data_IF_014528720691
#
_entry.id   IF_014528720691
#
_cell.length_a   1.000
_cell.length_b   1.000
_cell.length_c   1.000
_cell.angle_alpha   90.00
_cell.angle_beta   90.00
_cell.angle_gamma   90.00
#
_symmetry.space_group_name_H-M   'P 1'
#
loop_
_entity.id
_entity.type
_entity.pdbx_description
1 polymer ?
#
# COMPACT_ATOMS: atom_id res chain seq x y z
N UNK A 1 16.23 -21.17 6.25
CA UNK A 1 17.21 -20.85 4.91
C UNK A 1 17.27 -20.75 3.69
N UNK A 2 17.07 -21.91 3.62
CA UNK A 2 16.75 -22.53 1.82
C UNK A 2 16.05 -21.97 1.45
N UNK A 3 14.65 -22.21 1.75
CA UNK A 3 13.24 -21.61 1.13
C UNK A 3 13.31 -20.09 0.80
N UNK A 4 13.92 -19.32 1.80
CA UNK A 4 14.22 -17.66 1.52
C UNK A 4 15.04 -17.64 0.43
N UNK A 5 16.32 -18.29 0.03
CA UNK A 5 17.02 -18.59 -0.93
C UNK A 5 15.87 -18.54 -2.41
N UNK A 6 15.44 -19.54 -2.65
CA UNK A 6 14.76 -19.85 -3.29
C UNK A 6 13.92 -18.94 -3.97
N UNK A 7 12.88 -18.38 -2.48
CA UNK A 7 11.92 -17.45 -2.64
C UNK A 7 12.75 -15.96 -3.34
N UNK A 8 14.09 -15.77 -3.15
CA UNK A 8 14.50 -14.40 -3.78
C UNK A 8 15.26 -14.83 -4.74
N UNK A 9 15.56 -15.76 -5.30
CA UNK A 9 15.02 -16.13 -6.81
C UNK A 9 14.48 -16.21 -7.69
N UNK A 10 13.46 -16.75 -7.61
CA UNK A 10 12.29 -16.30 -8.39
C UNK A 10 11.55 -15.08 -8.12
N UNK A 11 11.68 -14.67 -6.78
CA UNK A 11 11.06 -13.21 -6.73
C UNK A 11 12.00 -11.89 -7.90
N UNK A 12 13.54 -12.51 -7.89
CA UNK A 12 13.94 -11.78 -9.21
C UNK A 12 13.76 -12.17 -10.24
N UNK A 13 13.77 -13.52 -10.65
CA UNK A 13 13.14 -13.86 -12.18
C UNK A 13 11.57 -13.17 -12.07
N UNK A 14 10.50 -13.54 -11.91
CA UNK A 14 9.49 -12.76 -11.39
C UNK A 14 9.49 -11.10 -11.85
N UNK A 15 10.20 -10.04 -11.14
CA UNK A 15 10.54 -9.06 -11.30
C UNK A 15 10.99 -8.50 -12.97
N UNK A 16 12.16 -9.48 -13.36
CA UNK A 16 12.67 -9.14 -14.85
C UNK A 16 11.43 -9.71 -15.23
N UNK A 17 10.65 -10.72 -15.69
CA UNK A 17 10.03 -10.90 -16.41
C UNK A 17 8.20 -10.36 -16.45
N UNK A 18 8.27 -9.56 -15.60
CA UNK A 18 7.40 -8.70 -15.49
C UNK A 18 7.44 -7.16 -15.61
N UNK A 19 8.61 -7.09 -16.52
CA UNK A 19 8.82 -5.61 -16.78
C UNK A 19 8.38 -5.26 -18.06
N UNK A 20 8.51 -5.93 -18.87
CA UNK A 20 8.08 -6.32 -20.31
C UNK A 20 6.45 -6.09 -20.47
N UNK A 21 6.13 -6.69 -19.76
CA UNK A 21 4.22 -6.90 -19.27
C UNK A 21 3.93 -5.50 -18.79
N UNK A 22 4.80 -4.71 -17.87
CA UNK A 22 4.02 -3.44 -17.35
C UNK A 22 4.48 -2.72 -18.69
N UNK A 23 5.40 -2.31 -19.05
CA UNK A 23 5.47 -1.66 -20.45
C UNK A 23 4.23 -1.90 -20.94
N UNK A 24 3.78 -2.45 -21.18
CA UNK A 24 2.19 -2.62 -22.00
C UNK A 24 1.14 -2.20 -21.58
N UNK A 25 1.30 -2.34 -19.94
CA UNK A 25 0.37 -1.25 -19.09
C UNK A 25 0.40 0.07 -19.37
N UNK A 26 1.21 0.14 -19.64
CA UNK A 26 1.47 1.93 -19.69
C UNK A 26 0.85 2.89 -20.42
N UNK A 27 -0.07 1.93 -21.40
CA UNK A 27 -1.00 2.34 -22.81
C UNK A 27 -2.10 2.62 -22.19
N UNK A 28 -2.73 1.84 -21.05
CA UNK A 28 -4.12 2.34 -20.59
C UNK A 28 -3.68 1.62 -19.03
N UNK A 29 -4.66 2.85 -18.46
CA UNK A 29 -4.39 3.12 -16.96
C UNK A 29 -5.20 1.58 -16.27
N UNK A 30 -6.17 1.43 -16.53
CA UNK A 30 -7.20 0.33 -16.60
C UNK A 30 -6.25 -1.24 -16.41
N UNK A 31 -5.46 -1.19 -17.52
CA UNK A 31 -4.62 -2.73 -17.57
C UNK A 31 -3.19 -2.17 -16.89
N UNK A 32 -2.94 -1.38 -16.93
CA UNK A 32 -1.99 -0.95 -15.63
C UNK A 32 -1.85 -1.14 -14.37
N UNK A 33 -3.26 -1.10 -13.95
CA UNK A 33 -3.22 -1.43 -12.40
C UNK A 33 -3.96 -2.90 -12.40
N UNK A 34 -4.58 -3.60 -13.36
CA UNK A 34 -4.59 -4.80 -13.55
C UNK A 34 -3.64 -5.31 -13.22
N UNK A 35 -2.65 -4.92 -13.98
CA UNK A 35 -1.09 -5.96 -14.37
C UNK A 35 -0.45 -5.64 -12.76
N UNK A 36 0.19 -4.84 -12.62
CA UNK A 36 0.57 -4.07 -10.95
C UNK A 36 -0.28 -5.14 -10.18
N UNK A 37 -1.53 -5.10 -10.20
CA UNK A 37 -2.01 -6.03 -8.86
C UNK A 37 -1.90 -7.36 -9.06
N UNK A 38 -2.18 -8.08 -10.21
CA UNK A 38 -1.82 -9.41 -10.66
C UNK A 38 0.07 -9.56 -10.66
N UNK A 39 0.84 -8.68 -10.93
CA UNK A 39 1.90 -9.01 -10.21
C UNK A 39 1.93 -9.19 -9.22
N UNK A 40 1.31 -8.20 -8.18
CA UNK A 40 1.74 -7.98 -6.97
C UNK A 40 1.01 -9.46 -6.20
N UNK A 41 -0.19 -9.96 -7.04
CA UNK A 41 -0.69 -11.46 -6.68
C UNK A 41 0.34 -12.62 -6.70
N UNK A 42 0.86 -12.45 -7.90
CA UNK A 42 1.53 -14.12 -8.11
C UNK A 42 2.87 -13.88 -7.08
N UNK A 43 3.68 -12.48 -6.53
CA UNK A 43 4.69 -12.42 -5.81
C UNK A 43 3.99 -13.39 -4.15
N UNK A 44 2.70 -12.64 -4.36
CA UNK A 44 2.32 -13.52 -2.82
C UNK A 44 1.65 -15.09 -3.03
N UNK A 45 1.99 -15.42 -4.12
CA UNK A 45 1.47 -16.80 -4.58
C UNK A 45 2.88 -17.69 -3.70
N UNK A 46 3.77 -16.92 -4.45
CA UNK A 46 5.46 -17.39 -4.51
C UNK A 46 5.36 -17.28 -3.06
N UNK A 47 5.41 -16.04 -2.26
CA UNK A 47 5.56 -16.21 -0.90
C UNK A 47 4.86 -17.54 -0.24
N UNK A 48 3.78 -18.09 -0.85
CA UNK A 48 2.72 -18.65 0.12
C UNK A 48 2.88 -20.36 -0.50
N UNK A 49 3.47 -20.34 -1.65
CA UNK A 49 3.70 -22.04 -2.08
C UNK A 49 5.27 -22.23 -1.63
N UNK A 50 6.50 -21.32 -1.65
CA UNK A 50 7.78 -21.55 -1.40
C UNK A 50 8.07 -21.37 0.43
N UNK A 51 7.58 -20.47 1.06
CA UNK A 51 7.81 -19.79 2.35
C UNK A 51 6.44 -20.49 3.09
N UNK A 52 5.45 -20.68 2.75
CA UNK A 52 4.45 -21.55 3.64
C UNK A 52 3.48 -20.26 4.16
N UNK A 53 3.54 -18.85 3.58
CA UNK A 53 3.35 -17.98 4.27
C UNK A 53 1.56 -17.47 3.52
N UNK A 54 0.92 -17.92 5.03
CA UNK A 54 -0.20 -17.86 4.79
C UNK A 54 -0.71 -15.94 5.60
N UNK A 55 -1.81 -15.47 5.15
CA UNK A 55 -2.48 -14.93 5.74
C UNK A 55 -4.04 -14.68 5.87
N UNK A 56 -4.51 -14.25 6.74
CA UNK A 56 -5.93 -14.11 7.54
C UNK A 56 -6.65 -12.78 8.04
N UNK A 57 -7.09 -11.93 7.02
CA UNK A 57 -7.90 -10.54 7.22
C UNK A 57 -8.98 -10.73 8.77
N UNK A 58 -8.54 -10.19 9.82
CA UNK A 58 -9.90 -9.65 10.61
C UNK A 58 -10.40 -8.42 10.48
N UNK A 59 -11.73 -8.18 10.76
CA UNK A 59 -12.35 -7.58 10.29
C UNK A 59 -12.83 -7.27 12.34
N UNK A 60 -13.03 -6.52 12.57
CA UNK A 60 -13.92 -6.03 13.84
C UNK A 60 -15.03 -6.25 14.06
N UNK A 61 -15.87 -6.61 14.59
CA UNK A 61 -17.50 -6.86 14.27
C UNK A 61 -18.00 -5.18 14.74
N UNK A 62 -18.76 -4.93 13.56
CA UNK A 62 -19.34 -3.59 13.19
C UNK A 62 -19.94 -3.53 14.88
N UNK A 63 -18.80 -2.17 15.29
CA UNK A 63 -19.80 -1.51 16.77
C UNK A 63 -20.85 -0.26 15.99
N UNK A 64 -21.72 -0.44 16.92
CA UNK A 64 -23.01 0.87 16.55
C UNK A 64 -22.34 2.30 16.43
N UNK A 65 -21.06 2.65 16.48
CA UNK A 65 -20.60 4.10 17.28
C UNK A 65 -19.97 4.60 15.51
N UNK A 66 -20.20 3.99 14.81
CA UNK A 66 -20.48 5.07 13.56
C UNK A 66 -18.76 4.87 12.72
N UNK A 67 -18.01 4.37 13.18
CA UNK A 67 -16.60 4.04 11.99
C UNK A 67 -17.04 3.33 11.04
N UNK A 68 -17.23 4.35 9.79
CA UNK A 68 -17.29 3.17 8.29
C UNK A 68 -16.10 1.77 8.89
N UNK A 69 -16.65 0.87 9.36
CA UNK A 69 -16.06 -0.68 9.24
C UNK A 69 -16.14 -1.19 7.75
N UNK A 70 -15.23 -1.94 7.65
CA UNK A 70 -15.44 -2.92 5.60
C UNK A 70 -16.27 -3.72 6.57
N UNK A 71 -17.86 -3.85 5.88
CA UNK A 71 -19.19 -4.06 6.37
C UNK A 71 -18.91 -5.95 5.44
N UNK A 72 -18.80 -7.09 6.02
CA UNK A 72 -19.20 -7.94 5.62
C UNK A 72 -19.07 -8.56 3.75
N UNK A 73 -17.69 -8.53 3.50
CA UNK A 73 -16.97 -9.69 2.78
C UNK A 73 -17.91 -8.77 1.32
N UNK A 74 -18.70 -8.15 0.88
CA UNK A 74 -19.01 -7.31 -0.46
C UNK A 74 -18.78 -5.87 -0.18
N UNK A 75 -18.58 -5.00 0.94
CA UNK A 75 -18.55 -3.81 1.39
C UNK A 75 -17.01 -3.14 0.29
N UNK A 76 -17.31 -2.18 -0.33
CA UNK A 76 -16.46 -1.17 -0.80
C UNK A 76 -16.69 -0.30 0.01
N UNK A 77 -14.99 0.10 1.04
CA UNK A 77 -14.89 0.71 1.25
C UNK A 77 -14.70 2.26 0.53
N UNK A 78 -15.66 3.39 1.15
CA UNK A 78 -16.11 4.42 0.13
C UNK A 78 -15.30 5.66 0.19
N UNK A 79 -13.84 5.16 0.55
CA UNK A 79 -12.64 6.43 0.37
C UNK A 79 -12.70 7.33 1.75
N UNK A 80 -13.66 7.18 2.72
CA UNK A 80 -14.16 8.42 3.71
C UNK A 80 -13.24 8.20 4.96
N UNK A 81 -11.81 7.31 4.62
CA UNK A 81 -11.75 7.30 5.87
C UNK A 81 -9.53 6.87 5.29
N UNK A 82 -8.61 7.35 6.32
CA UNK A 82 -7.27 7.25 5.91
C UNK A 82 -7.05 5.86 6.43
N UNK A 83 -6.98 4.95 5.90
CA UNK A 83 -6.09 3.88 6.26
C UNK A 83 -4.72 3.75 6.88
N UNK A 84 -4.24 3.27 8.19
CA UNK A 84 -2.84 3.90 8.88
C UNK A 84 -2.42 2.08 9.60
N UNK A 85 -1.59 1.62 8.08
CA UNK A 85 -1.21 0.48 8.71
C UNK A 85 -0.28 0.38 9.21
N UNK A 86 0.34 -0.46 9.74
CA UNK A 86 1.70 -0.64 10.51
C UNK A 86 2.74 -1.68 9.83
N UNK A 87 3.95 -0.90 8.96
CA UNK A 87 5.11 -1.12 8.19
C UNK A 87 5.75 -2.42 8.51
N UNK A 88 5.71 -3.72 8.42
CA UNK A 88 6.58 -4.78 8.31
C UNK A 88 7.41 -5.47 7.56
N UNK A 89 6.28 -5.75 6.70
CA UNK A 89 6.95 -6.45 5.22
C UNK A 89 6.31 -5.42 3.82
N UNK A 90 6.68 -6.37 2.68
CA UNK A 90 6.17 -6.13 1.83
C UNK A 90 4.64 -6.78 1.48
N UNK A 91 4.71 -7.80 2.29
CA UNK A 91 2.99 -8.39 2.41
C UNK A 91 1.91 -7.55 2.70
N UNK A 92 2.33 -6.61 3.19
CA UNK A 92 1.19 -5.19 3.90
C UNK A 92 0.60 -4.72 2.75
N UNK A 93 1.54 -4.14 2.34
CA UNK A 93 1.12 -3.78 0.63
C UNK A 93 0.34 -4.22 -0.62
N UNK A 94 0.81 -5.77 -0.44
CA UNK A 94 0.05 -7.02 -1.74
C UNK A 94 -1.26 -7.37 -0.98
N UNK A 95 -1.51 -7.38 0.58
CA UNK A 95 -2.96 -8.12 0.89
C UNK A 95 -3.73 -6.36 0.96
N UNK A 96 -3.31 -5.28 1.11
CA UNK A 96 -4.18 -4.04 1.02
C UNK A 96 -4.58 -3.84 0.07
N UNK A 97 -3.34 -3.67 -1.11
CA UNK A 97 -3.95 -3.71 -2.60
C UNK A 97 -4.91 -4.20 -3.09
N UNK A 98 -5.29 -5.56 -2.09
CA UNK A 98 -6.71 -6.76 -2.43
C UNK A 98 -7.50 -5.85 -2.21
N UNK A 99 -7.67 -6.04 -0.55
CA UNK A 99 -8.74 -5.46 0.15
C UNK A 99 -9.59 -4.10 0.14
N UNK A 100 -8.47 -3.45 -0.33
CA UNK A 100 -8.74 -2.06 -0.66
C UNK A 100 -9.20 -1.64 -1.74
N UNK A 101 -10.20 -1.40 -2.36
CA UNK A 101 -10.72 -0.81 -3.42
C UNK A 101 -10.35 0.34 -3.69
N UNK A 102 -9.46 0.80 -4.68
CA UNK A 102 -8.97 2.20 -5.37
C UNK A 102 -8.15 2.84 -4.49
N UNK A 103 -7.56 1.91 -3.68
CA UNK A 103 -6.05 2.02 -2.91
C UNK A 103 -5.01 2.80 -3.75
N UNK A 104 -4.84 3.77 -3.02
CA UNK A 104 -3.16 4.82 -3.31
C UNK A 104 -2.13 4.25 -2.12
N UNK A 105 -1.78 4.56 -1.80
CA UNK A 105 -0.05 4.41 -1.10
C UNK A 105 0.70 6.16 -1.10
N UNK A 106 1.23 6.42 0.27
CA UNK A 106 2.23 7.16 0.28
C UNK A 106 3.31 6.17 0.20
N UNK A 107 4.53 6.62 -0.89
CA UNK A 107 5.31 5.98 -1.03
C UNK A 107 7.16 6.96 -0.92
N UNK A 108 8.08 6.39 -1.07
CA UNK A 108 9.14 7.54 -0.89
C UNK A 108 9.69 7.33 -2.35
N UNK A 109 9.86 8.99 -2.70
CA UNK A 109 10.24 9.88 -4.07
C UNK A 109 10.83 8.53 -4.95
N UNK A 110 11.89 7.95 -4.13
CA UNK A 110 12.94 7.05 -5.44
C UNK A 110 12.73 6.37 -5.92
N UNK A 111 11.22 5.41 -5.28
CA UNK A 111 10.20 4.07 -5.87
C UNK A 111 10.31 4.28 -7.70
N UNK A 112 9.83 6.00 -7.85
CA UNK A 112 9.20 6.15 -8.57
C UNK A 112 10.58 6.18 -9.76
N UNK A 113 11.57 6.31 -9.46
CA UNK A 113 12.79 6.32 -10.63
C UNK A 113 13.16 4.96 -10.14
N UNK A 114 12.65 3.79 -10.12
CA UNK A 114 13.02 2.27 -10.88
C UNK A 114 12.17 2.28 -12.45
N UNK A 115 13.20 1.74 -13.06
CA UNK A 115 12.67 1.69 -14.73
C UNK A 115 11.74 0.95 -14.49
N UNK A 116 10.58 0.95 -15.51
CA UNK A 116 9.28 0.34 -15.61
C UNK A 116 8.27 0.37 -14.64
N UNK A 117 8.45 0.02 -13.07
CA UNK A 117 7.96 -0.09 -12.31
C UNK A 117 8.06 1.04 -11.36
N UNK A 118 8.32 2.26 -11.51
CA UNK A 118 8.79 3.34 -10.97
C UNK A 118 7.48 4.45 -11.88
N UNK A 119 7.18 3.96 -13.22
CA UNK A 119 6.59 4.50 -13.67
C UNK A 119 4.95 3.97 -13.78
N UNK A 120 4.73 2.31 -13.94
CA UNK A 120 3.64 1.49 -13.63
C UNK A 120 2.75 2.18 -12.22
N UNK A 121 3.60 2.33 -11.08
CA UNK A 121 3.54 3.32 -10.13
C UNK A 121 3.14 4.25 -10.19
N UNK A 122 3.56 4.87 -10.65
CA UNK A 122 3.19 6.68 -11.35
C UNK A 122 1.82 6.67 -11.85
N UNK A 123 1.69 5.50 -12.50
CA UNK A 123 0.27 5.64 -13.30
C UNK A 123 -1.00 5.14 -12.64
N UNK A 124 -0.13 3.81 -11.47
CA UNK A 124 -1.36 3.83 -11.19
C UNK A 124 -2.03 4.47 -9.93
N UNK A 125 -1.04 5.93 -9.70
CA UNK A 125 -1.87 7.07 -8.56
C UNK A 125 -0.86 6.82 -7.45
N UNK A 126 0.36 6.15 -7.22
CA UNK A 126 0.95 6.15 -5.90
C UNK A 126 1.05 7.78 -5.96
N UNK A 127 1.28 8.00 -4.55
CA UNK A 127 1.78 9.37 -4.18
C UNK A 127 3.11 9.47 -3.60
N UNK A 128 4.20 9.91 -4.25
CA UNK A 128 5.40 9.98 -3.70
C UNK A 128 5.70 11.06 -3.13
N UNK A 129 6.29 11.40 -2.10
CA UNK A 129 6.93 12.05 -0.97
C UNK A 129 8.23 12.30 -0.98
N UNK A 130 8.72 13.53 -0.72
CA UNK A 130 10.01 13.85 -0.51
C UNK A 130 10.32 14.14 1.01
N UNK A 131 10.84 13.40 1.42
CA UNK A 131 11.07 13.72 3.03
C UNK A 131 12.09 14.52 3.35
N UNK A 132 12.77 15.10 3.01
CA UNK A 132 13.81 16.31 3.13
C UNK A 132 13.38 17.66 2.70
N UNK A 133 12.17 17.87 2.27
CA UNK A 133 11.20 19.03 2.28
C UNK A 133 10.16 19.19 2.92
N UNK A 134 10.38 20.17 3.85
CA UNK A 134 9.66 20.45 5.16
C UNK A 134 8.16 21.27 5.20
N UNK A 135 7.56 21.95 5.72
CA UNK A 135 5.91 22.56 5.19
C UNK A 135 5.32 22.63 3.72
N UNK A 136 6.20 23.07 3.05
CA UNK A 136 5.88 24.05 1.75
C UNK A 136 5.25 22.09 0.76
N UNK A 137 6.06 21.12 1.08
CA UNK A 137 5.36 19.81 0.47
C UNK A 137 4.23 19.13 1.10
N UNK A 138 4.05 19.30 2.27
CA UNK A 138 2.75 19.08 3.30
C UNK A 138 2.04 19.25 2.39
N UNK A 139 1.59 20.83 2.23
CA UNK A 139 0.63 21.46 1.81
C UNK A 139 0.21 20.27 0.23
N UNK A 140 1.18 20.29 -0.68
CA UNK A 140 0.99 20.11 -1.90
C UNK A 140 0.50 18.55 -1.87
N UNK A 141 1.44 17.88 -0.90
CA UNK A 141 1.00 15.97 -0.61
C UNK A 141 -0.68 16.39 -0.17
N UNK A 142 -1.06 17.39 0.91
CA UNK A 142 -2.45 17.60 0.80
C UNK A 142 -3.54 17.60 -0.15
N UNK A 143 -3.15 18.55 -1.29
CA UNK A 143 -3.98 18.85 -2.32
C UNK A 143 -3.76 17.60 -2.99
N UNK A 144 -2.86 16.94 -3.29
CA UNK A 144 -2.32 15.34 -4.29
C UNK A 144 -3.02 14.91 -4.21
N UNK A 145 -3.64 14.27 -2.30
CA UNK A 145 -4.10 13.53 -1.97
C UNK A 145 -5.20 13.68 -1.78
N UNK A 146 -5.94 14.84 -1.48
CA UNK A 146 -7.51 15.39 -1.48
C UNK A 146 -7.73 15.07 -2.92
N UNK A 147 -7.70 15.60 -3.89
CA UNK A 147 -7.66 14.98 -5.39
C UNK A 147 -8.26 13.87 -5.63
N UNK A 148 -6.77 13.03 -5.00
CA UNK A 148 -7.46 11.71 -5.03
C UNK A 148 -8.41 10.92 -4.55
N UNK A 149 -8.82 11.54 -2.92
CA UNK A 149 -9.70 10.78 -2.42
C UNK A 149 -11.14 11.56 -2.91
N UNK A 150 -11.49 12.85 -3.51
CA UNK A 150 -12.34 13.25 -4.18
C UNK A 150 -12.71 12.11 -5.62
N UNK A 151 -12.15 11.48 -6.00
CA UNK A 151 -12.73 10.81 -7.45
C UNK A 151 -12.44 9.39 -6.62
N UNK A 152 -12.65 9.08 -5.48
CA UNK A 152 -13.27 7.64 -4.60
C UNK A 152 -11.98 7.16 -4.95
N UNK A 153 -10.81 7.20 -4.24
CA UNK A 153 -9.80 7.05 -3.61
C UNK A 153 -9.45 6.72 -2.35
N UNK A 154 -8.92 5.95 -1.84
CA UNK A 154 -8.54 5.13 -1.11
C UNK A 154 -7.33 5.15 -0.41
N UNK A 155 -6.62 6.70 0.60
CA UNK A 155 -5.54 6.92 1.19
C UNK A 155 -5.52 5.67 2.08
N UNK A 156 -3.88 4.87 1.78
CA UNK A 156 -3.30 3.91 2.45
C UNK A 156 -1.97 4.66 2.65
N UNK A 157 -1.72 4.93 3.85
CA UNK A 157 -0.64 5.15 4.90
C UNK A 157 0.43 4.56 5.46
N UNK A 158 1.52 4.25 5.85
CA UNK A 158 2.81 3.85 6.92
C UNK A 158 3.00 4.88 7.49
N UNK A 159 2.26 5.02 8.86
CA UNK A 159 2.88 6.31 9.64
C UNK A 159 4.57 6.60 9.74
N UNK A 160 4.65 4.81 10.79
CA UNK A 160 6.09 4.87 10.77
C UNK A 160 7.28 5.08 9.62
N UNK A 161 6.87 5.31 8.47
CA UNK A 161 7.44 5.90 7.26
C UNK A 161 9.11 5.19 6.55
N UNK A 162 9.39 3.48 7.48
CA UNK A 162 9.62 3.03 6.86
C UNK A 162 9.61 1.37 7.74
N UNK A 163 9.97 0.30 7.28
CA UNK A 163 9.58 -1.13 7.57
C UNK A 163 10.59 -1.01 8.78
N UNK A 164 9.56 -1.65 10.30
CA UNK A 164 9.87 -2.08 11.80
C UNK A 164 9.72 -3.14 11.95
N UNK A 165 10.84 -3.85 12.38
CA UNK A 165 10.97 -5.07 13.25
C UNK A 165 9.86 -5.29 13.86
N UNK A 166 9.55 -6.94 14.04
CA UNK A 166 8.88 -6.97 15.25
C UNK A 166 9.44 -6.55 16.57
N UNK A 167 8.50 -6.12 17.63
CA UNK A 167 9.25 -5.76 19.04
C UNK A 167 9.39 -4.56 18.96
N UNK A 168 10.01 -3.91 18.17
CA UNK A 168 10.35 -2.30 18.21
C UNK A 168 9.36 -1.25 17.88
N UNK A 169 9.41 -0.10 18.28
CA UNK A 169 8.93 0.76 18.23
C UNK A 169 9.42 2.30 17.82
N UNK A 170 8.84 2.32 16.91
CA UNK A 170 8.93 4.26 16.46
C UNK A 170 8.57 5.05 16.43
N UNK A 171 8.60 6.28 16.75
CA UNK A 171 7.40 7.31 16.78
C UNK A 171 6.86 7.68 15.05
N UNK A 172 5.43 7.51 15.47
CA UNK A 172 4.68 7.93 14.53
C UNK A 172 4.73 9.42 13.75
N UNK A 173 5.43 9.25 12.22
CA UNK A 173 5.15 10.32 11.58
C UNK A 173 4.09 11.51 11.45
N UNK A 174 4.15 12.72 11.94
CA UNK A 174 3.04 14.01 11.77
C UNK A 174 2.70 13.79 10.33
N UNK A 175 2.88 13.78 9.30
CA UNK A 175 2.43 13.61 8.34
C UNK A 175 0.85 12.80 8.13
N UNK A 176 0.67 12.03 8.57
CA UNK A 176 -0.50 11.28 9.20
C UNK A 176 -2.12 11.97 9.65
N UNK A 177 -1.31 12.80 10.99
CA UNK A 177 -2.26 13.26 11.67
C UNK A 177 -3.03 14.35 10.65
N UNK A 178 -1.75 15.41 10.24
CA UNK A 178 -1.49 16.57 9.46
C UNK A 178 -2.59 16.18 8.24
N UNK A 179 -2.72 15.40 7.61
CA UNK A 179 -3.58 14.91 6.54
C UNK A 179 -5.20 14.41 7.13
N UNK A 180 -4.81 13.90 8.24
CA UNK A 180 -6.43 13.50 8.59
C UNK A 180 -7.18 14.52 9.15
N UNK A 181 -6.30 15.98 9.87
CA UNK A 181 -7.02 16.73 10.24
C UNK A 181 -7.56 17.98 9.29
N UNK A 182 -6.51 18.14 8.11
CA UNK A 182 -6.80 19.25 6.58
C UNK A 182 -7.92 18.49 6.00
N UNK A 183 -7.63 17.40 6.08
CA UNK A 183 -9.10 16.56 4.87
C UNK A 183 -10.35 16.26 5.72
N UNK A 184 -10.03 16.52 7.13
CA UNK A 184 -11.33 15.73 7.78
C UNK A 184 -11.58 14.69 8.05
N UNK A 185 -10.60 13.61 7.82
CA UNK A 185 -10.90 12.15 7.90
C UNK A 185 -10.36 11.51 9.05
N UNK A 186 -11.46 10.23 9.46
CA UNK A 186 -10.64 9.35 10.27
C UNK A 186 -9.95 8.75 9.89
N UNK A 187 -9.57 8.01 10.96
CA UNK A 187 -7.65 7.25 10.78
C UNK A 187 -8.43 5.81 10.71
N UNK A 188 -8.18 5.13 10.12
CA UNK A 188 -8.80 3.66 10.50
C UNK A 188 -7.30 2.46 10.57
N UNK A 189 -7.25 2.54 11.93
CA UNK A 189 -5.54 1.59 11.98
C UNK A 189 -5.59 0.34 11.53
N UNK A 190 -4.25 -0.35 11.48
CA UNK A 190 -4.70 -1.80 10.78
C UNK A 190 -3.52 -2.23 11.40
N UNK A 191 -3.48 -3.18 12.32
CA UNK A 191 -2.01 -4.12 12.49
C UNK A 191 -2.14 -4.68 12.27
N UNK A 192 -0.93 -5.54 11.84
CA UNK A 192 0.23 -6.84 11.14
C UNK A 192 0.78 -7.56 11.52
N UNK A 193 0.80 -8.61 11.43
CA UNK A 193 1.79 -9.71 12.73
C UNK A 193 3.12 -10.16 11.47
N UNK A 194 2.97 -9.50 10.08
CA UNK A 194 3.88 -9.81 8.90
C UNK A 194 5.01 -9.97 8.44
N UNK A 195 5.83 -8.91 10.03
CA UNK A 195 7.57 -9.41 10.51
C UNK A 195 7.71 -10.14 11.27
N UNK A 196 6.69 -11.30 11.59
CA UNK A 196 6.80 -12.58 12.66
C UNK A 196 7.56 -13.35 11.90
N UNK A 197 7.47 -13.55 10.46
CA UNK A 197 7.46 -14.92 9.56
C UNK A 197 8.72 -14.47 8.68
#
# INVERSE_FOLDING_TARGET
MFRTIIFKIVSAIHFILWAPILLVGLINGRLNNFLVISCARLLGLWARIICGIKYRVHFPPTEENGVPFLPNGNSRFDGKAIIAAKHMSLLEIIVLSHIVPNAFFICKREIMWIPIYGWAFWRMGLQPVNRSRGRTNMKKLERDVAKKIMHGRTLIIFPEGTRVKPGNHIPLRRGLLFLAHELKLPILPVGTDSGLY
#
